data_IF_786049647039
#
_entry.id   IF_786049647039
#
_cell.length_a   1.000
_cell.length_b   1.000
_cell.length_c   1.000
_cell.angle_alpha   90.00
_cell.angle_beta   90.00
_cell.angle_gamma   90.00
#
_symmetry.space_group_name_H-M   'P 1'
#
loop_
_entity.id
_entity.type
_entity.pdbx_description
1 polymer ?
#
# COMPACT_ATOMS: atom_id res chain seq x y z
N UNK A 1 -34.51 61.73 -50.15
CA UNK A 1 -35.05 60.93 -48.73
C UNK A 1 -35.20 59.65 -48.43
N UNK A 2 -34.84 58.84 -47.64
CA UNK A 2 -35.13 57.29 -47.56
C UNK A 2 -34.21 56.32 -48.35
N UNK A 3 -33.31 55.31 -47.40
CA UNK A 3 -32.39 54.55 -47.76
C UNK A 3 -32.67 53.24 -48.08
N UNK A 4 -32.34 52.95 -49.28
CA UNK A 4 -31.89 51.77 -49.80
C UNK A 4 -31.31 50.64 -48.67
N UNK A 5 -32.38 49.58 -48.72
CA UNK A 5 -31.92 48.31 -47.66
C UNK A 5 -30.92 47.36 -48.40
N UNK A 6 -29.65 47.31 -48.07
CA UNK A 6 -28.50 46.56 -47.95
C UNK A 6 -29.19 45.31 -47.51
N UNK A 7 -29.52 44.17 -48.06
CA UNK A 7 -29.59 42.70 -47.04
C UNK A 7 -28.25 41.89 -47.30
N UNK A 8 -27.04 42.34 -46.86
CA UNK A 8 -25.70 41.52 -46.76
C UNK A 8 -26.44 39.93 -46.15
N UNK A 9 -26.37 38.68 -46.57
CA UNK A 9 -26.57 37.45 -46.22
C UNK A 9 -25.20 37.29 -45.80
N UNK A 10 -24.66 37.18 -44.43
CA UNK A 10 -23.47 36.81 -43.32
C UNK A 10 -23.94 35.41 -43.27
N UNK A 11 -23.25 34.53 -44.29
CA UNK A 11 -23.08 33.44 -43.43
C UNK A 11 -22.28 33.01 -42.49
N UNK A 12 -23.05 32.84 -41.41
CA UNK A 12 -22.28 32.30 -40.38
C UNK A 12 -21.38 30.66 -40.24
N UNK A 13 -20.55 30.47 -40.74
CA UNK A 13 -19.79 29.47 -40.44
C UNK A 13 -19.42 29.11 -39.51
N UNK A 14 -20.53 28.78 -38.72
CA UNK A 14 -20.11 27.82 -37.37
C UNK A 14 -19.38 26.81 -37.29
N UNK A 15 -17.56 27.00 -37.14
CA UNK A 15 -16.91 25.95 -37.42
C UNK A 15 -17.03 24.94 -36.41
N UNK A 16 -18.15 23.95 -36.44
CA UNK A 16 -17.61 22.51 -35.71
C UNK A 16 -16.51 22.10 -35.76
N UNK A 17 -15.85 22.41 -34.79
CA UNK A 17 -14.30 21.71 -34.68
C UNK A 17 -14.51 21.29 -33.33
N UNK A 18 -14.43 19.69 -33.16
CA UNK A 18 -13.81 19.09 -31.99
C UNK A 18 -15.11 18.81 -30.92
N UNK A 19 -16.01 18.04 -31.34
CA UNK A 19 -16.76 17.45 -30.00
C UNK A 19 -16.46 15.83 -29.79
N UNK A 20 -15.50 15.36 -31.05
CA UNK A 20 -14.75 14.02 -30.83
C UNK A 20 -13.90 13.48 -29.93
N UNK A 21 -12.87 14.31 -29.08
CA UNK A 21 -11.60 14.00 -28.60
C UNK A 21 -11.51 13.83 -26.93
N UNK A 22 -12.77 14.17 -26.07
CA UNK A 22 -13.35 14.09 -24.86
C UNK A 22 -14.25 12.51 -24.31
N UNK A 23 -14.91 12.54 -25.47
CA UNK A 23 -15.81 11.22 -25.48
C UNK A 23 -15.09 10.04 -25.58
N UNK A 24 -14.51 9.43 -25.97
CA UNK A 24 -13.74 8.35 -25.98
C UNK A 24 -12.73 8.16 -24.55
N UNK A 25 -11.96 9.22 -24.14
CA UNK A 25 -11.14 9.48 -23.33
C UNK A 25 -11.37 9.02 -21.90
N UNK A 26 -13.27 9.16 -21.29
CA UNK A 26 -14.02 8.63 -20.66
C UNK A 26 -14.22 7.04 -20.90
N UNK A 27 -14.15 6.47 -21.68
CA UNK A 27 -14.41 5.23 -22.16
C UNK A 27 -13.82 4.19 -21.23
N UNK A 28 -14.91 3.30 -20.32
CA UNK A 28 -13.81 2.33 -19.73
C UNK A 28 -13.54 1.33 -20.76
N UNK A 29 -12.16 0.69 -20.81
CA UNK A 29 -11.75 -0.51 -21.40
C UNK A 29 -12.04 -1.85 -21.07
N UNK A 30 -12.51 -2.43 -22.12
CA UNK A 30 -13.41 -4.17 -21.35
C UNK A 30 -11.64 -5.09 -21.84
N UNK A 31 -10.89 -4.46 -21.91
CA UNK A 31 -9.29 -5.08 -22.59
C UNK A 31 -8.84 -4.73 -21.66
N UNK A 32 -7.17 -5.52 -21.45
CA UNK A 32 -6.35 -5.30 -20.60
C UNK A 32 -5.04 -4.75 -21.62
N UNK A 33 -4.44 -3.57 -21.08
CA UNK A 33 -3.73 -2.64 -21.90
C UNK A 33 -2.17 -2.71 -21.29
N UNK A 34 -1.54 -2.53 -22.15
CA UNK A 34 0.18 -2.87 -22.01
C UNK A 34 0.23 -1.39 -22.24
N UNK A 35 1.78 -1.26 -21.48
CA UNK A 35 2.68 0.03 -21.71
C UNK A 35 3.80 -0.27 -21.14
N UNK A 36 4.71 -0.19 -22.16
CA UNK A 36 6.24 -0.21 -21.83
C UNK A 36 7.26 1.03 -21.51
N UNK A 37 8.04 0.31 -20.56
CA UNK A 37 9.16 1.62 -20.68
C UNK A 37 10.40 0.84 -20.42
N UNK A 38 10.69 0.61 -21.57
CA UNK A 38 12.27 0.39 -21.79
C UNK A 38 11.63 -1.37 -21.87
N UNK A 39 12.74 -2.03 -20.99
CA UNK A 39 12.00 -3.60 -20.85
C UNK A 39 11.44 -3.96 -19.81
N UNK A 40 10.89 -2.67 -19.11
CA UNK A 40 9.46 -3.30 -17.96
C UNK A 40 8.14 -3.17 -18.79
N UNK A 41 7.25 -4.05 -18.43
CA UNK A 41 6.39 -4.08 -19.12
C UNK A 41 5.18 -3.64 -17.60
N UNK A 42 3.95 -2.73 -18.18
CA UNK A 42 2.92 -2.04 -17.66
C UNK A 42 1.76 -2.82 -17.97
N UNK A 43 1.09 -3.57 -17.58
CA UNK A 43 -0.59 -4.28 -17.55
C UNK A 43 -1.36 -3.30 -16.55
N UNK A 44 -2.07 -2.94 -17.44
CA UNK A 44 -3.83 -2.58 -16.61
C UNK A 44 -4.59 -3.29 -16.65
N UNK A 45 -4.48 -4.51 -15.52
CA UNK A 45 -5.68 -5.59 -15.98
C UNK A 45 -7.08 -4.69 -15.87
N UNK A 46 -7.80 -5.20 -16.80
CA UNK A 46 -9.19 -4.88 -16.60
C UNK A 46 -9.97 -6.01 -15.64
N UNK A 47 -11.86 -5.33 -15.44
CA UNK A 47 -12.24 -5.95 -14.43
C UNK A 47 -12.06 -7.57 -14.19
N UNK A 48 -12.73 -8.07 -15.50
CA UNK A 48 -12.57 -9.88 -15.10
C UNK A 48 -11.38 -10.39 -14.85
N UNK A 49 -9.92 -9.76 -15.31
CA UNK A 49 -8.73 -10.43 -15.61
C UNK A 49 -8.18 -10.17 -14.31
N UNK A 50 -8.86 -8.76 -13.35
CA UNK A 50 -8.23 -8.79 -12.19
C UNK A 50 -9.10 -9.72 -11.17
N UNK A 51 -10.36 -10.07 -11.54
CA UNK A 51 -10.94 -10.67 -10.52
C UNK A 51 -10.28 -11.88 -10.52
N UNK A 52 -9.71 -12.53 -11.40
CA UNK A 52 -8.96 -13.97 -12.26
C UNK A 52 -7.60 -13.97 -11.27
N UNK A 53 -6.98 -12.64 -11.64
CA UNK A 53 -5.60 -11.93 -11.15
C UNK A 53 -5.45 -12.57 -9.34
N UNK A 54 -6.50 -12.10 -8.27
CA UNK A 54 -6.82 -11.37 -7.47
C UNK A 54 -7.35 -13.33 -6.67
N UNK A 55 -7.84 -13.98 -7.01
CA UNK A 55 -8.55 -14.93 -7.19
C UNK A 55 -8.06 -16.30 -6.00
N UNK A 56 -6.65 -16.38 -6.36
CA UNK A 56 -5.90 -17.34 -5.56
C UNK A 56 -4.60 -16.46 -4.93
N UNK A 57 -5.08 -15.40 -4.54
CA UNK A 57 -4.30 -14.49 -3.40
C UNK A 57 -3.57 -15.53 -2.07
N UNK A 58 -2.59 -16.06 -1.29
CA UNK A 58 -2.55 -16.41 -0.07
C UNK A 58 -3.27 -15.57 0.70
N UNK A 59 -3.00 -14.21 0.59
CA UNK A 59 -3.46 -13.16 1.71
C UNK A 59 -4.84 -13.57 2.00
N UNK A 60 -5.60 -14.09 0.84
CA UNK A 60 -6.93 -14.53 2.04
C UNK A 60 -6.85 -15.27 2.71
N UNK A 61 -5.80 -16.73 2.21
CA UNK A 61 -5.97 -17.64 3.42
C UNK A 61 -4.98 -17.30 4.77
N UNK A 62 -4.28 -16.15 4.76
CA UNK A 62 -3.95 -15.47 6.46
C UNK A 62 -4.85 -14.73 7.34
N UNK A 63 -6.04 -14.11 6.48
CA UNK A 63 -7.07 -13.45 7.09
C UNK A 63 -7.75 -13.87 8.28
N UNK A 64 -7.97 -12.89 9.27
CA UNK A 64 -9.21 -13.14 10.62
C UNK A 64 -10.14 -13.49 9.38
N UNK A 65 -10.68 -14.33 10.30
CA UNK A 65 -11.82 -15.16 9.67
C UNK A 65 -13.06 -14.63 10.50
N UNK A 66 -13.04 -13.92 11.37
CA UNK A 66 -13.78 -12.96 12.14
C UNK A 66 -13.86 -11.71 12.56
N UNK A 67 -13.02 -10.96 13.08
CA UNK A 67 -12.87 -9.60 13.54
C UNK A 67 -12.39 -8.75 12.02
N UNK A 68 -11.63 -9.40 11.62
CA UNK A 68 -10.91 -8.52 10.40
C UNK A 68 -12.18 -8.88 9.45
N UNK A 69 -12.42 -10.05 8.68
CA UNK A 69 -13.84 -10.16 7.88
C UNK A 69 -14.90 -9.30 8.29
N UNK A 70 -15.36 -9.28 9.59
CA UNK A 70 -16.28 -8.63 9.59
C UNK A 70 -16.23 -6.94 9.73
N UNK A 71 -15.18 -6.66 10.32
CA UNK A 71 -14.93 -4.95 9.80
C UNK A 71 -14.80 -4.82 8.42
N UNK A 72 -14.31 -5.33 7.56
CA UNK A 72 -14.15 -5.49 5.95
C UNK A 72 -15.63 -5.61 5.09
N UNK A 73 -16.31 -6.56 5.57
CA UNK A 73 -17.24 -6.48 5.31
C UNK A 73 -18.72 -5.85 5.76
N UNK A 74 -18.53 -5.08 7.11
CA UNK A 74 -18.93 -3.73 7.92
C UNK A 74 -20.80 -4.92 8.35
N UNK A 75 -20.07 -5.95 8.62
CA UNK A 75 -21.41 -6.93 8.75
C UNK A 75 -20.72 -7.84 10.70
N UNK A 76 -21.67 -8.19 11.31
CA UNK A 76 -21.25 -8.88 12.32
C UNK A 76 -21.56 -10.69 11.56
N UNK A 77 -20.06 -10.85 11.82
CA UNK A 77 -20.26 -12.63 10.97
C UNK A 77 -19.87 -13.57 12.38
N UNK A 78 -19.77 -13.26 13.78
CA UNK A 78 -19.53 -14.44 14.55
C UNK A 78 -20.51 -15.12 14.98
N UNK A 79 -21.68 -15.61 14.31
CA UNK A 79 -22.67 -16.62 13.91
C UNK A 79 -22.11 -17.61 12.66
N UNK A 80 -21.68 -17.43 11.84
CA UNK A 80 -21.29 -17.89 11.00
C UNK A 80 -19.81 -18.85 10.76
N UNK A 81 -19.98 -19.94 10.47
CA UNK A 81 -18.20 -21.16 10.79
C UNK A 81 -17.48 -20.04 9.70
N UNK A 82 -16.20 -20.86 10.20
CA UNK A 82 -14.80 -19.53 9.70
C UNK A 82 -14.66 -19.80 7.97
N UNK A 83 -14.98 -20.90 7.84
CA UNK A 83 -15.09 -21.02 5.85
C UNK A 83 -15.75 -20.52 5.16
N UNK A 84 -17.13 -20.18 5.76
CA UNK A 84 -18.15 -19.24 4.97
C UNK A 84 -17.71 -17.89 5.21
N UNK A 85 -17.12 -17.31 6.52
CA UNK A 85 -16.67 -16.21 6.08
C UNK A 85 -15.50 -15.91 5.07
N UNK A 86 -14.09 -16.74 5.36
CA UNK A 86 -13.33 -16.83 3.86
C UNK A 86 -13.53 -16.51 2.82
N UNK A 87 -14.70 -17.45 2.41
CA UNK A 87 -15.45 -17.46 1.37
C UNK A 87 -16.24 -16.19 0.91
N UNK A 88 -16.43 -15.25 2.01
CA UNK A 88 -17.26 -14.47 1.86
C UNK A 88 -16.61 -12.94 1.69
N UNK A 89 -15.44 -12.84 2.68
CA UNK A 89 -14.56 -11.94 2.30
C UNK A 89 -13.36 -12.02 0.91
N UNK A 90 -13.37 -13.18 0.77
CA UNK A 90 -12.87 -13.45 -1.02
C UNK A 90 -13.51 -13.03 -2.21
N UNK A 91 -15.03 -13.35 -2.18
CA UNK A 91 -15.62 -12.94 -3.11
C UNK A 91 -16.02 -11.46 -3.12
N UNK A 92 -16.42 -10.59 -1.65
CA UNK A 92 -16.03 -9.66 -1.49
C UNK A 92 -15.26 -8.67 -2.43
N UNK A 93 -13.89 -9.45 -1.66
CA UNK A 93 -12.78 -8.69 -2.43
C UNK A 93 -12.97 -8.54 -3.90
N UNK A 94 -13.08 -9.59 -4.51
CA UNK A 94 -12.96 -9.67 -6.17
C UNK A 94 -14.44 -8.80 -6.79
N UNK A 95 -15.35 -9.04 -5.89
CA UNK A 95 -16.35 -8.19 -6.41
C UNK A 95 -15.91 -6.54 -6.41
N UNK A 96 -15.27 -6.00 -5.90
CA UNK A 96 -14.87 -4.60 -6.09
C UNK A 96 -13.75 -4.01 -7.39
N UNK A 97 -13.41 -5.43 -8.07
CA UNK A 97 -12.30 -4.79 -9.67
C UNK A 97 -13.42 -4.03 -10.02
N UNK A 98 -12.68 -3.61 -11.40
CA UNK A 98 -13.21 -2.40 -11.62
C UNK A 98 -12.43 -2.10 -13.20
N UNK A 99 -13.02 -2.07 -14.25
CA UNK A 99 -12.34 -1.25 -15.38
C UNK A 99 -11.98 0.03 -15.42
N UNK A 100 -10.55 -0.04 -15.98
CA UNK A 100 -10.05 1.28 -16.10
C UNK A 100 -10.44 2.46 -17.34
N UNK A 101 -10.31 3.65 -17.75
CA UNK A 101 -10.86 4.51 -18.54
C UNK A 101 -9.44 4.55 -18.89
N UNK A 102 -9.74 5.16 -20.59
CA UNK A 102 -8.45 5.80 -21.38
C UNK A 102 -7.88 6.46 -20.23
N UNK A 103 -8.22 7.55 -19.71
CA UNK A 103 -7.83 8.55 -19.30
C UNK A 103 -7.10 8.91 -17.73
N UNK A 104 -7.79 7.50 -17.19
CA UNK A 104 -7.05 6.88 -16.13
C UNK A 104 -5.94 6.63 -16.56
N UNK A 105 -5.72 5.22 -17.63
CA UNK A 105 -4.08 5.15 -17.96
C UNK A 105 -3.40 5.79 -18.21
N UNK A 106 -3.84 6.63 -19.00
CA UNK A 106 -2.50 7.69 -19.54
C UNK A 106 -2.14 8.29 -18.32
N UNK A 107 -2.63 8.84 -17.13
CA UNK A 107 -2.74 9.44 -15.96
C UNK A 107 -1.21 8.49 -15.26
N UNK A 108 -2.13 7.50 -15.16
CA UNK A 108 -1.21 6.94 -14.06
C UNK A 108 0.06 6.52 -14.69
N UNK A 109 -0.29 5.62 -16.26
CA UNK A 109 0.87 5.51 -17.08
C UNK A 109 2.27 6.63 -16.92
N UNK A 110 1.81 8.05 -16.89
CA UNK A 110 2.66 8.80 -16.81
C UNK A 110 3.62 9.13 -15.69
N UNK A 111 2.87 8.89 -14.35
CA UNK A 111 2.95 9.28 -13.31
C UNK A 111 3.61 7.51 -12.76
N UNK A 112 3.62 6.55 -13.47
CA UNK A 112 4.59 5.08 -12.98
C UNK A 112 5.37 4.50 -14.05
N UNK A 113 5.78 5.40 -15.10
CA UNK A 113 6.90 5.54 -16.03
C UNK A 113 7.85 6.57 -14.98
N UNK A 114 7.52 7.71 -14.44
CA UNK A 114 8.20 8.81 -14.03
C UNK A 114 9.10 8.24 -12.83
N UNK A 115 8.27 7.31 -11.88
CA UNK A 115 8.80 6.96 -10.67
C UNK A 115 9.77 5.50 -10.90
N UNK A 116 9.59 4.82 -12.39
CA UNK A 116 10.26 4.24 -12.74
C UNK A 116 11.58 4.97 -13.29
N UNK A 117 11.55 5.48 -13.76
CA UNK A 117 13.08 6.22 -14.12
C UNK A 117 13.66 7.10 -13.40
N UNK A 118 12.85 7.14 -12.00
CA UNK A 118 13.77 7.75 -10.89
C UNK A 118 14.61 6.56 -10.29
N UNK A 119 13.20 5.45 -10.00
CA UNK A 119 14.24 4.28 -9.32
C UNK A 119 15.70 3.56 -10.54
N UNK A 120 15.62 3.66 -11.44
CA UNK A 120 16.00 2.96 -12.49
C UNK A 120 17.86 3.17 -12.65
N UNK A 121 17.81 4.76 -12.11
CA UNK A 121 18.86 5.55 -12.12
C UNK A 121 19.87 4.77 -11.04
N UNK A 122 19.29 4.49 -9.96
CA UNK A 122 20.08 3.88 -9.00
C UNK A 122 19.77 2.47 -8.15
N UNK A 123 18.57 2.08 -8.59
CA UNK A 123 17.81 1.05 -8.14
C UNK A 123 17.25 0.22 -9.22
N UNK A 124 17.71 0.31 -10.07
CA UNK A 124 16.88 -1.00 -11.18
C UNK A 124 16.65 -2.23 -10.56
N UNK A 125 17.29 -2.89 -9.76
CA UNK A 125 16.52 -4.14 -9.41
C UNK A 125 15.36 -4.62 -8.17
N UNK A 126 15.14 -3.23 -8.39
CA UNK A 126 13.95 -2.49 -7.00
C UNK A 126 12.98 -3.41 -8.48
N UNK A 127 13.00 -3.46 -9.52
CA UNK A 127 11.45 -3.04 -10.55
C UNK A 127 11.49 -4.46 -11.10
N UNK A 128 10.16 -4.93 -11.28
CA UNK A 128 9.71 -6.08 -11.73
C UNK A 128 9.85 -6.22 -13.57
N UNK A 129 9.99 -6.98 -13.66
CA UNK A 129 10.31 -7.06 -15.28
C UNK A 129 8.60 -6.77 -16.12
N UNK A 130 7.22 -7.52 -15.07
CA UNK A 130 6.18 -7.09 -15.37
C UNK A 130 5.17 -6.59 -14.25
N UNK A 131 4.91 -5.31 -14.24
CA UNK A 131 4.02 -4.61 -12.74
C UNK A 131 2.25 -5.27 -13.39
N UNK A 132 1.87 -5.34 -12.70
CA UNK A 132 0.56 -5.36 -13.02
C UNK A 132 -0.33 -4.24 -12.01
N UNK A 133 -1.28 -3.29 -12.85
CA UNK A 133 -1.94 -2.35 -11.98
C UNK A 133 -3.69 -2.61 -12.38
N UNK A 134 -4.48 -2.57 -11.11
CA UNK A 134 -5.54 -3.49 -11.01
C UNK A 134 -6.52 -2.11 -10.54
N UNK A 135 -7.91 -1.85 -10.77
CA UNK A 135 -8.76 -1.05 -9.93
C UNK A 135 -9.47 -1.31 -9.76
N UNK A 136 -9.88 -1.05 -8.20
CA UNK A 136 -11.07 -1.78 -7.40
C UNK A 136 -11.93 -0.58 -7.09
N UNK A 137 -12.84 -0.30 -6.34
CA UNK A 137 -13.77 1.00 -5.58
C UNK A 137 -12.84 1.29 -4.35
N UNK A 138 -12.32 0.02 -3.82
CA UNK A 138 -11.63 0.64 -2.17
C UNK A 138 -12.55 0.05 -1.36
N UNK A 139 -13.51 -0.71 -1.46
CA UNK A 139 -14.51 -0.73 -0.07
C UNK A 139 -13.70 -1.94 0.35
N UNK A 140 -13.22 -2.96 -0.27
CA UNK A 140 -12.07 -4.20 0.51
C UNK A 140 -10.77 -3.60 1.41
N UNK A 141 -10.39 -3.00 1.34
CA UNK A 141 -8.87 -2.39 1.94
C UNK A 141 -9.22 -0.78 2.49
N UNK A 142 -10.68 -0.57 2.45
CA UNK A 142 -10.86 0.92 3.36
C UNK A 142 -10.17 2.29 2.04
N UNK A 143 -10.49 2.19 1.05
CA UNK A 143 -9.70 3.15 0.54
C UNK A 143 -8.38 3.09 0.23
N UNK A 144 -7.14 2.37 0.76
CA UNK A 144 -5.95 2.05 0.42
C UNK A 144 -5.43 1.50 -0.62
N UNK A 145 -4.03 1.98 -0.95
CA UNK A 145 -3.38 1.27 -1.73
C UNK A 145 -2.91 -0.17 -1.60
N UNK A 146 -2.67 -1.45 -1.45
CA UNK A 146 -2.08 -2.79 -1.11
C UNK A 146 -1.73 -3.21 -2.17
N UNK A 147 -1.03 -4.32 -2.51
CA UNK A 147 -0.59 -5.12 -3.07
C UNK A 147 -0.68 -6.91 -3.31
N UNK A 148 -1.21 -7.51 -4.02
CA UNK A 148 -1.13 -9.04 -4.15
C UNK A 148 -0.10 -9.39 -5.63
N UNK A 149 0.49 -10.12 -4.94
CA UNK A 149 1.36 -10.97 -5.75
C UNK A 149 2.48 -10.00 -6.48
N UNK A 150 2.14 -9.66 -7.94
CA UNK A 150 2.99 -8.44 -8.85
C UNK A 150 1.65 -7.74 -8.57
N UNK A 151 0.63 -7.32 -8.52
CA UNK A 151 -0.08 -6.27 -8.74
C UNK A 151 0.01 -5.06 -7.82
N UNK A 152 -0.12 -4.05 -7.93
CA UNK A 152 -0.72 -2.86 -7.19
C UNK A 152 -2.19 -2.61 -7.61
N UNK A 153 -2.69 -2.98 -6.44
CA UNK A 153 -4.29 -2.76 -6.07
C UNK A 153 -4.50 -1.07 -5.88
N UNK A 154 -5.51 -0.25 -6.56
CA UNK A 154 -5.36 1.40 -7.23
C UNK A 154 -7.01 1.56 -6.71
N UNK A 155 -7.36 1.95 -5.68
CA UNK A 155 -8.60 1.85 -5.22
C UNK A 155 -9.16 3.25 -6.22
N UNK A 156 -10.28 3.35 -6.56
CA UNK A 156 -11.10 4.20 -7.66
C UNK A 156 -10.97 5.71 -7.02
N UNK A 157 -10.74 5.91 -5.14
CA UNK A 157 -10.86 7.29 -4.77
C UNK A 157 -9.92 7.95 -5.36
N UNK A 158 -8.48 7.27 -5.58
CA UNK A 158 -7.19 7.87 -6.11
C UNK A 158 -6.91 8.26 -7.35
N UNK A 159 -7.74 7.18 -8.20
CA UNK A 159 -7.57 7.48 -9.30
C UNK A 159 -8.44 8.99 -10.05
N UNK A 160 -8.98 9.39 -8.67
CA UNK A 160 -9.90 10.54 -9.15
C UNK A 160 -9.10 11.92 -8.75
N UNK A 161 -8.30 11.67 -7.84
CA UNK A 161 -7.43 12.54 -6.91
C UNK A 161 -6.44 13.04 -7.87
N UNK A 162 -5.25 11.95 -8.69
CA UNK A 162 -4.19 12.44 -9.43
C UNK A 162 -4.11 13.49 -10.30
N UNK A 163 -5.61 14.26 -10.73
CA UNK A 163 -5.83 15.62 -11.30
C UNK A 163 -5.33 16.86 -10.71
N UNK A 164 -5.47 16.19 -9.34
CA UNK A 164 -5.03 17.31 -8.47
C UNK A 164 -3.36 17.99 -8.19
N UNK A 165 -3.02 18.92 -8.51
CA UNK A 165 -1.85 19.43 -9.20
C UNK A 165 -0.76 19.55 -7.60
N UNK A 166 -0.66 19.43 -6.54
CA UNK A 166 0.26 18.81 -5.63
C UNK A 166 0.34 17.27 -5.16
N UNK A 167 -0.37 16.78 -6.05
CA UNK A 167 -0.52 15.09 -5.89
C UNK A 167 -0.12 14.65 -6.10
N UNK A 168 1.27 15.01 -7.17
CA UNK A 168 1.89 14.16 -8.22
C UNK A 168 2.82 13.24 -7.94
N UNK A 169 3.87 14.18 -6.72
CA UNK A 169 5.19 13.69 -6.13
C UNK A 169 4.50 12.61 -5.02
N UNK A 170 3.32 13.16 -3.99
CA UNK A 170 2.64 11.84 -3.13
C UNK A 170 2.70 10.57 -3.95
N UNK A 171 1.73 10.58 -5.03
CA UNK A 171 1.22 9.54 -5.89
C UNK A 171 2.78 8.40 -6.22
N UNK A 172 3.94 9.02 -6.78
CA UNK A 172 5.05 8.75 -6.55
C UNK A 172 5.54 7.91 -5.73
N UNK A 173 5.23 8.62 -4.18
CA UNK A 173 5.74 8.01 -3.13
C UNK A 173 4.61 7.00 -2.96
N UNK A 174 3.60 7.16 -3.22
CA UNK A 174 2.80 5.98 -2.86
C UNK A 174 3.02 4.75 -4.02
N UNK A 175 3.14 4.89 -4.89
CA UNK A 175 4.18 4.09 -6.08
C UNK A 175 4.81 3.04 -5.59
N UNK A 176 6.28 3.76 -4.93
CA UNK A 176 7.82 3.85 -4.94
C UNK A 176 7.45 2.86 -3.52
N UNK A 177 6.38 3.12 -2.39
CA UNK A 177 6.12 2.39 -1.33
C UNK A 177 5.39 1.03 -1.57
N UNK A 178 4.30 1.01 -2.34
CA UNK A 178 3.83 -0.47 -3.19
C UNK A 178 4.70 -1.26 -4.02
N UNK A 179 5.71 -0.51 -4.94
CA UNK A 179 6.29 -1.60 -5.70
C UNK A 179 7.53 -2.02 -4.50
N UNK A 180 7.66 -1.35 -3.63
CA UNK A 180 9.04 -1.93 -2.57
C UNK A 180 8.07 -3.19 -1.63
N UNK A 181 6.87 -3.43 -1.43
CA UNK A 181 6.32 -4.40 -1.23
C UNK A 181 6.39 -5.70 -2.18
N UNK A 182 6.10 -5.66 -3.32
CA UNK A 182 6.67 -6.17 -4.63
C UNK A 182 8.18 -6.86 -4.43
N UNK A 183 8.98 -5.72 -4.35
CA UNK A 183 10.14 -6.36 -4.07
C UNK A 183 10.92 -7.46 -2.98
N UNK A 184 10.34 -6.48 -1.60
CA UNK A 184 10.19 -7.57 -0.61
C UNK A 184 9.58 -9.13 -0.55
N UNK A 185 8.29 -8.81 -1.06
CA UNK A 185 7.44 -10.43 -1.02
C UNK A 185 8.54 -10.94 -1.82
N UNK A 186 9.20 -10.95 -3.63
CA UNK A 186 9.29 -11.68 -4.30
C UNK A 186 11.38 -11.94 -4.00
N UNK A 187 11.80 -11.29 -3.07
CA UNK A 187 13.09 -11.60 -2.54
C UNK A 187 13.39 -11.89 -1.30
N UNK A 188 13.10 -13.09 -0.61
CA UNK A 188 13.10 -13.15 0.73
C UNK A 188 14.39 -12.63 1.33
N UNK A 189 15.57 -13.11 0.52
CA UNK A 189 16.95 -12.84 1.54
C UNK A 189 16.95 -11.32 1.79
N UNK A 190 16.67 -10.68 0.90
CA UNK A 190 16.60 -9.08 0.64
C UNK A 190 16.08 -8.99 2.16
N UNK A 191 15.12 -9.36 1.73
CA UNK A 191 13.68 -9.19 2.58
C UNK A 191 14.20 -9.10 4.55
N UNK A 192 14.71 -10.02 4.70
CA UNK A 192 15.35 -10.54 5.84
C UNK A 192 16.27 -9.87 6.40
N UNK A 193 17.55 -9.35 5.56
CA UNK A 193 18.34 -8.47 5.81
C UNK A 193 17.66 -6.75 6.04
N UNK A 194 16.75 -6.76 5.20
CA UNK A 194 15.90 -5.72 6.10
C UNK A 194 15.02 -5.33 6.87
N UNK A 195 14.94 -6.09 7.08
CA UNK A 195 14.12 -6.00 8.30
C UNK A 195 14.89 -6.07 9.53
N UNK A 196 16.12 -6.50 9.51
CA UNK A 196 17.11 -6.68 10.53
C UNK A 196 17.51 -4.91 10.48
N UNK A 197 17.53 -4.26 9.43
CA UNK A 197 18.30 -3.12 9.10
C UNK A 197 17.07 -2.43 9.86
N UNK A 198 15.80 -2.03 10.00
CA UNK A 198 14.70 -1.54 10.78
C UNK A 198 14.73 -2.04 12.00
N UNK A 199 15.53 -2.93 12.54
CA UNK A 199 15.62 -3.14 13.96
C UNK A 199 14.67 -4.19 14.31
N UNK A 200 13.99 -5.39 13.19
CA UNK A 200 13.16 -6.47 13.29
C UNK A 200 13.89 -7.91 13.53
N UNK A 201 13.67 -8.84 13.61
CA UNK A 201 14.03 -9.99 13.30
C UNK A 201 13.41 -11.38 13.46
N UNK A 202 12.98 -11.77 12.66
CA UNK A 202 12.59 -13.69 12.76
C UNK A 202 13.15 -14.23 13.33
N UNK A 203 12.27 -14.23 14.29
CA UNK A 203 11.75 -15.77 15.20
C UNK A 203 11.20 -16.99 15.03
N UNK A 204 11.47 -18.28 15.87
CA UNK A 204 11.02 -19.33 15.96
C UNK A 204 9.68 -19.07 15.93
N UNK A 205 8.32 -19.81 15.36
CA UNK A 205 6.90 -19.86 15.39
C UNK A 205 6.58 -19.49 17.00
N UNK A 206 5.77 -18.39 17.14
CA UNK A 206 5.55 -18.11 18.10
C UNK A 206 3.80 -18.11 18.45
N UNK A 207 3.17 -18.33 19.09
CA UNK A 207 1.83 -18.70 19.48
C UNK A 207 1.21 -17.81 20.04
N UNK A 208 -0.27 -17.18 19.16
CA UNK A 208 -0.89 -16.13 19.22
C UNK A 208 -1.85 -16.78 20.25
N UNK A 209 -2.61 -16.43 21.33
CA UNK A 209 -3.15 -16.78 22.32
C UNK A 209 -4.84 -16.75 21.89
N UNK A 210 -5.90 -17.47 21.63
CA UNK A 210 -6.86 -17.63 20.84
C UNK A 210 -7.66 -15.96 20.90
N UNK A 211 -7.59 -15.42 22.01
CA UNK A 211 -8.05 -14.35 22.47
C UNK A 211 -7.09 -12.97 21.47
N UNK A 212 -5.89 -13.18 21.20
CA UNK A 212 -5.63 -12.56 20.25
C UNK A 212 -5.74 -12.61 19.03
N UNK A 213 -5.70 -13.86 18.37
CA UNK A 213 -6.27 -14.30 17.64
C UNK A 213 -6.73 -13.51 17.03
N UNK A 214 -8.18 -13.73 17.70
CA UNK A 214 -9.87 -13.37 17.21
C UNK A 214 -9.95 -11.50 16.89
N UNK A 215 -9.33 -11.12 17.77
CA UNK A 215 -8.97 -9.71 17.39
C UNK A 215 -7.84 -9.42 16.33
N UNK A 216 -6.84 -10.09 15.88
CA UNK A 216 -6.08 -9.45 14.73
C UNK A 216 -6.41 -8.68 13.74
N UNK A 217 -5.95 -7.85 13.26
CA UNK A 217 -6.41 -6.98 11.96
C UNK A 217 -4.97 -7.31 10.70
N UNK A 218 -5.62 -7.97 9.89
CA UNK A 218 -4.56 -8.64 8.84
C UNK A 218 -4.08 -7.44 7.75
N UNK A 219 -2.86 -7.02 7.01
CA UNK A 219 -2.34 -6.21 6.65
C UNK A 219 -1.97 -6.58 4.88
N UNK A 220 -2.26 -6.75 3.77
CA UNK A 220 -1.71 -7.86 2.90
C UNK A 220 -0.40 -7.62 2.16
N UNK A 221 0.23 -6.14 2.95
CA UNK A 221 1.36 -5.71 2.51
C UNK A 221 2.45 -6.32 3.56
N UNK A 222 1.99 -6.98 4.59
CA UNK A 222 2.81 -7.56 5.80
C UNK A 222 3.13 -9.53 5.07
N UNK A 223 5.05 -9.82 5.15
CA UNK A 223 4.83 -10.92 4.56
C UNK A 223 5.72 -11.84 5.92
N UNK A 224 5.68 -10.71 6.71
CA UNK A 224 6.39 -12.16 8.07
C UNK A 224 5.47 -12.06 9.08
N UNK A 225 5.26 -13.12 9.60
CA UNK A 225 4.32 -13.72 10.34
C UNK A 225 4.62 -14.24 11.93
N UNK A 226 5.84 -14.12 12.31
CA UNK A 226 6.85 -14.46 13.09
C UNK A 226 8.01 -13.13 13.16
N UNK A 227 7.88 -11.90 13.34
CA UNK A 227 8.35 -10.85 13.39
C UNK A 227 8.65 -10.20 14.74
N UNK A 228 9.58 -10.38 15.26
CA UNK A 228 10.51 -9.98 16.68
C UNK A 228 11.09 -8.66 16.79
N UNK A 229 10.79 -7.68 18.06
CA UNK A 229 11.74 -6.80 18.09
C UNK A 229 12.40 -6.62 19.50
N UNK A 230 13.87 -6.80 19.79
CA UNK A 230 14.07 -6.79 21.03
C UNK A 230 14.09 -5.44 21.66
N UNK A 231 13.39 -5.21 22.90
CA UNK A 231 13.08 -3.76 23.50
C UNK A 231 14.50 -4.37 25.09
N UNK A 232 15.05 -2.84 25.59
CA UNK A 232 15.52 -2.88 26.70
C UNK A 232 14.63 -2.36 27.34
N UNK A 233 14.39 -2.37 29.00
CA UNK A 233 13.62 -2.11 29.94
C UNK A 233 14.54 -1.06 30.23
N UNK A 234 14.07 0.08 31.29
CA UNK A 234 14.98 1.16 32.19
C UNK A 234 16.39 0.49 33.11
N UNK A 235 15.85 -1.20 33.30
CA UNK A 235 17.14 -1.99 34.27
C UNK A 235 17.93 -2.49 33.37
N UNK A 236 17.82 -2.46 31.71
CA UNK A 236 18.55 -2.97 30.95
C UNK A 236 18.23 -4.55 30.49
N UNK A 237 17.37 -4.79 31.33
CA UNK A 237 16.89 -6.02 30.63
C UNK A 237 16.32 -6.46 29.19
N UNK A 238 16.58 -7.04 28.44
CA UNK A 238 16.24 -7.19 27.15
C UNK A 238 14.74 -8.68 27.30
N UNK A 239 13.71 -7.69 26.30
CA UNK A 239 12.72 -8.98 25.72
C UNK A 239 12.30 -8.57 24.98
N UNK A 240 12.02 -9.72 24.09
CA UNK A 240 11.25 -9.79 22.77
C UNK A 240 9.63 -9.29 22.37
N UNK A 241 9.58 -8.83 21.65
CA UNK A 241 8.10 -8.40 21.46
C UNK A 241 7.54 -8.69 19.91
N UNK A 242 6.70 -8.90 19.52
CA UNK A 242 5.63 -8.74 18.27
C UNK A 242 5.01 -7.58 18.17
N UNK A 243 5.06 -7.22 17.28
CA UNK A 243 4.09 -5.53 16.71
C UNK A 243 2.69 -6.31 16.42
N UNK A 244 1.54 -6.08 16.66
CA UNK A 244 0.86 -6.33 16.22
C UNK A 244 -0.75 -5.23 15.85
N UNK A 245 -1.12 -5.52 14.64
CA UNK A 245 -2.49 -4.75 14.53
C UNK A 245 -4.06 -5.45 15.18
N UNK A 246 -4.58 -4.57 16.25
CA UNK A 246 -5.43 -5.74 16.81
C UNK A 246 -6.54 -4.79 16.79
N UNK A 247 -7.86 -5.24 17.00
CA UNK A 247 -9.27 -4.42 17.13
C UNK A 247 -8.89 -4.19 19.00
N UNK A 248 -9.75 -2.60 19.33
CA UNK A 248 -9.73 -2.37 20.75
C UNK A 248 -11.09 -3.36 21.27
N UNK A 249 -11.79 -3.66 20.70
CA UNK A 249 -12.81 -4.80 20.93
C UNK A 249 -13.00 -6.31 20.76
N UNK A 250 -13.09 -6.84 21.63
CA UNK A 250 -13.66 -8.06 21.41
C UNK A 250 -14.65 -8.70 20.53
N UNK A 251 -15.60 -8.20 20.35
CA UNK A 251 -16.78 -8.48 19.22
C UNK A 251 -17.09 -6.85 17.85
N UNK A 252 -17.31 -7.51 17.21
CA UNK A 252 -18.07 -6.43 15.75
C UNK A 252 -19.26 -6.06 16.33
N UNK A 253 -19.64 -4.37 16.59
CA UNK A 253 -21.10 -3.79 16.92
C UNK A 253 -21.19 -3.03 15.67
N UNK A 254 -21.12 -3.15 14.50
CA UNK A 254 -21.23 -1.82 13.37
C UNK A 254 -20.00 -0.91 13.73
N UNK A 255 -20.34 0.48 12.72
CA UNK A 255 -19.34 2.00 12.72
C UNK A 255 -19.50 1.92 14.74
N UNK A 256 -17.67 2.17 14.66
CA UNK A 256 -17.31 2.86 16.32
C UNK A 256 -16.81 4.51 16.04
N UNK A 257 -17.54 5.42 17.06
CA UNK A 257 -17.29 6.90 17.40
C UNK A 257 -16.92 7.45 15.81
N UNK A 258 -17.24 8.21 15.81
CA UNK A 258 -16.96 9.46 15.17
C UNK A 258 -16.12 9.08 14.00
N UNK A 259 -15.00 8.61 14.34
CA UNK A 259 -13.85 8.00 13.13
C UNK A 259 -13.94 7.02 12.65
N UNK A 260 -14.77 6.01 13.42
CA UNK A 260 -15.83 5.13 12.57
C UNK A 260 -16.80 5.16 11.74
N UNK A 261 -16.92 6.36 11.43
CA UNK A 261 -18.49 6.80 10.68
C UNK A 261 -17.61 7.25 8.94
N UNK A 262 -16.29 7.51 9.37
CA UNK A 262 -15.49 7.97 8.36
C UNK A 262 -14.80 6.84 7.40
N UNK A 263 -14.38 5.96 8.09
CA UNK A 263 -13.67 5.09 7.73
C UNK A 263 -13.79 3.58 9.14
N UNK A 264 -14.36 2.48 9.05
CA UNK A 264 -15.06 1.86 10.01
C UNK A 264 -13.62 1.19 10.52
N UNK A 265 -12.71 0.75 9.36
CA UNK A 265 -11.39 0.03 10.15
C UNK A 265 -11.06 1.08 11.05
N UNK A 266 -10.58 2.79 11.12
CA UNK A 266 -10.17 3.26 11.89
C UNK A 266 -10.83 3.41 13.21
N UNK A 267 -12.14 3.05 13.37
CA UNK A 267 -13.07 2.76 14.82
C UNK A 267 -12.36 1.94 15.60
N UNK A 268 -12.03 0.72 15.06
CA UNK A 268 -11.65 -0.63 15.62
C UNK A 268 -10.03 -0.97 15.87
N UNK A 269 -9.23 -0.16 14.89
CA UNK A 269 -7.69 -0.31 14.86
C UNK A 269 -7.17 0.19 15.56
N UNK A 270 -6.09 -0.70 16.99
CA UNK A 270 -5.17 -0.18 17.85
C UNK A 270 -3.84 -1.05 17.74
N UNK A 271 -2.98 -0.38 17.64
CA UNK A 271 -1.30 -0.72 17.47
C UNK A 271 -0.43 -1.11 18.58
N UNK A 272 -0.04 -1.97 18.52
CA UNK A 272 0.91 -1.95 20.52
C UNK A 272 1.88 -3.66 19.96
N UNK A 273 2.56 -3.52 20.92
CA UNK A 273 3.63 -4.14 21.43
C UNK A 273 3.73 -5.34 22.73
N UNK A 274 3.32 -6.53 21.37
CA UNK A 274 2.87 -7.55 22.92
C UNK A 274 4.21 -8.59 23.22
N UNK A 275 4.44 -8.71 24.05
CA UNK A 275 5.65 -9.55 25.09
C UNK A 275 5.61 -11.09 24.35
N UNK A 276 6.54 -11.44 23.92
CA UNK A 276 7.16 -12.71 23.84
C UNK A 276 7.46 -13.30 25.23
N UNK A 277 7.08 -14.86 25.36
CA UNK A 277 7.72 -15.27 26.44
C UNK A 277 8.87 -16.20 26.06
N UNK A 278 9.77 -16.98 27.25
CA UNK A 278 10.48 -18.05 27.18
C UNK A 278 10.12 -19.42 26.18
N UNK A 279 8.52 -19.87 26.47
CA UNK A 279 8.03 -20.63 25.76
C UNK A 279 7.38 -20.23 23.82
N UNK A 280 7.90 -18.75 23.47
CA UNK A 280 7.42 -18.60 22.46
C UNK A 280 6.13 -18.03 22.42
N UNK A 281 5.21 -17.73 23.74
CA UNK A 281 3.68 -17.66 23.67
C UNK A 281 3.90 -16.08 23.85
N UNK A 282 2.66 -15.30 22.82
CA UNK A 282 2.73 -14.37 22.90
C UNK A 282 2.04 -13.66 24.06
N UNK A 283 1.92 -12.97 25.16
CA UNK A 283 1.42 -12.12 26.09
C UNK A 283 0.31 -11.39 25.55
N UNK A 284 -0.98 -11.85 26.26
CA UNK A 284 -2.25 -10.85 25.66
C UNK A 284 -2.25 -8.93 25.98
N UNK A 285 -1.31 -9.35 26.71
CA UNK A 285 -0.91 -7.89 27.92
C UNK A 285 -0.51 -7.08 26.47
N UNK A 286 -1.23 -5.79 26.20
CA UNK A 286 -0.84 -4.67 25.28
C UNK A 286 0.25 -3.81 26.14
N UNK A 287 1.15 -3.64 25.29
CA UNK A 287 2.38 -2.65 25.60
C UNK A 287 2.47 -1.16 24.38
N UNK A 288 2.12 -0.37 25.20
CA UNK A 288 2.28 1.14 24.32
C UNK A 288 3.90 0.89 23.42
N UNK A 289 3.64 1.54 22.61
CA UNK A 289 4.50 2.34 21.49
C UNK A 289 5.58 3.09 22.30
N UNK A 290 7.32 2.74 22.53
CA UNK A 290 7.28 3.98 23.32
C UNK A 290 8.79 4.01 22.77
N UNK A 291 10.03 5.04 23.49
CA UNK A 291 10.87 5.87 22.78
C UNK A 291 12.05 5.10 22.07
N UNK A 292 12.04 3.23 23.32
CA UNK A 292 12.88 2.39 23.10
C UNK A 292 12.35 2.10 21.38
N UNK A 293 10.96 1.81 21.27
CA UNK A 293 10.74 1.12 20.23
C UNK A 293 11.58 2.40 19.04
N UNK A 294 10.96 3.02 19.00
CA UNK A 294 11.32 4.48 17.87
C UNK A 294 13.15 4.51 18.10
N UNK A 295 13.36 4.57 18.61
CA UNK A 295 15.01 4.58 18.32
C UNK A 295 15.33 3.61 18.15
N UNK A 296 14.73 2.54 17.82
CA UNK A 296 15.52 1.10 17.22
C UNK A 296 14.74 1.01 16.14
N UNK A 297 13.49 1.11 15.70
CA UNK A 297 13.14 1.19 14.02
C UNK A 297 13.07 3.06 13.44
N UNK A 298 13.80 3.92 13.98
CA UNK A 298 13.44 5.04 13.29
C UNK A 298 12.26 5.83 13.45
N UNK A 299 12.08 6.93 13.14
CA UNK A 299 10.85 7.85 12.87
C UNK A 299 11.23 8.62 11.25
N UNK A 300 11.04 7.37 10.26
CA UNK A 300 11.65 8.16 8.82
C UNK A 300 9.75 8.38 8.25
N UNK A 301 8.97 7.69 8.73
CA UNK A 301 7.42 8.12 8.59
C UNK A 301 6.62 7.69 10.08
N UNK A 302 5.25 8.54 9.70
CA UNK A 302 4.61 7.90 11.28
C UNK A 302 3.27 6.77 10.60
N UNK A 303 3.70 5.85 9.37
CA UNK A 303 3.23 4.64 9.25
C UNK A 303 4.40 3.75 9.58
N UNK A 304 3.56 3.07 10.73
CA UNK A 304 4.91 2.43 11.23
C UNK A 304 3.82 0.84 12.00
N UNK A 305 2.83 0.32 10.65
CA UNK A 305 1.61 -0.85 10.97
C UNK A 305 3.00 -2.00 10.97
N UNK A 306 3.49 -2.42 10.85
CA UNK A 306 4.63 -3.19 10.64
C UNK A 306 6.05 -3.23 10.05
N UNK A 307 6.94 -3.93 10.11
CA UNK A 307 8.23 -3.88 9.59
C UNK A 307 8.49 -3.67 8.07
N UNK A 308 7.26 -4.27 7.36
CA UNK A 308 7.79 -4.17 5.68
C UNK A 308 7.35 -2.47 5.71
N UNK A 309 5.90 -2.41 6.34
CA UNK A 309 5.66 -0.58 5.83
C UNK A 309 6.57 0.24 6.64
N UNK A 310 7.82 -0.19 7.70
CA UNK A 310 8.90 0.74 7.85
C UNK A 310 9.45 0.69 6.26
N UNK A 311 9.85 -0.26 6.27
CA UNK A 311 11.05 -0.67 5.19
C UNK A 311 10.42 0.07 3.62
N UNK A 312 8.95 -0.06 3.01
CA UNK A 312 8.64 0.62 2.27
C UNK A 312 8.46 2.23 2.58
N UNK A 313 8.35 3.04 3.54
CA UNK A 313 8.45 4.02 3.71
C UNK A 313 9.71 4.50 3.75
N UNK A 314 10.83 3.98 3.94
CA UNK A 314 12.03 4.15 3.46
C UNK A 314 12.73 4.23 2.40
N UNK A 315 11.66 2.87 1.56
CA UNK A 315 12.62 3.18 -0.18
C UNK A 315 11.77 4.22 -0.64
N UNK A 316 10.23 4.82 -0.16
CA UNK A 316 10.06 6.16 -0.60
C UNK A 316 10.67 7.17 -0.34
N UNK A 317 11.36 7.25 0.74
CA UNK A 317 12.26 8.27 1.39
C UNK A 317 13.46 8.32 0.28
N UNK A 318 14.09 7.38 0.19
CA UNK A 318 15.51 7.02 -0.64
C UNK A 318 15.38 7.70 -2.10
N UNK A 319 14.16 7.11 -2.70
CA UNK A 319 13.69 7.99 -3.80
C UNK A 319 13.97 9.89 -3.83
N UNK A 320 12.82 9.74 -2.55
CA UNK A 320 12.12 11.67 -2.72
C UNK A 320 13.73 11.97 -2.51
N UNK A 321 14.82 11.99 -1.23
CA UNK A 321 16.31 12.59 -1.27
C UNK A 321 16.99 12.29 -2.19
N UNK A 322 16.60 11.86 -3.66
CA UNK A 322 17.50 11.89 -4.34
C UNK A 322 17.88 13.24 -5.44
N UNK A 323 19.12 13.41 -5.70
CA UNK A 323 19.64 14.79 -5.65
C UNK A 323 20.00 15.04 -7.38
N UNK A 324 19.51 15.80 -8.27
CA UNK A 324 19.74 16.06 -9.58
C UNK A 324 21.12 16.62 -9.85
N UNK A 325 21.80 17.43 -8.68
CA UNK A 325 23.17 17.92 -8.77
C UNK A 325 24.04 16.68 -8.16
N UNK A 326 23.65 15.65 -7.46
CA UNK A 326 24.50 14.61 -7.42
C UNK A 326 23.88 12.87 -8.62
N UNK A 327 23.72 13.61 -9.55
CA UNK A 327 23.37 12.64 -10.46
C UNK A 327 22.51 12.00 -9.63
N UNK A 328 21.23 12.34 -9.35
CA UNK A 328 20.27 11.34 -8.48
C UNK A 328 20.68 10.38 -7.66
N UNK A 329 21.53 10.44 -6.90
CA UNK A 329 22.01 9.85 -5.50
C UNK A 329 21.43 10.56 -4.35
N UNK A 330 20.89 9.78 -3.84
CA UNK A 330 20.66 10.43 -2.37
C UNK A 330 21.42 10.72 -1.68
N UNK A 331 20.58 12.01 -1.23
CA UNK A 331 21.48 13.40 -0.32
C UNK A 331 20.82 13.39 1.29
N UNK A 332 22.15 12.46 1.81
CA UNK A 332 21.25 11.66 3.11
C UNK A 332 21.86 12.90 4.45
N UNK A 333 22.66 13.93 3.91
CA UNK A 333 22.74 14.73 4.77
C UNK A 333 21.05 15.65 4.98
N UNK A 334 19.90 15.70 3.81
CA UNK A 334 19.01 15.75 3.93
C UNK A 334 18.37 15.41 5.62
N UNK A 335 18.96 14.09 5.91
CA UNK A 335 18.23 13.26 6.86
C UNK A 335 18.74 13.50 8.30
N UNK A 336 18.20 14.39 9.29
CA UNK A 336 18.46 14.85 10.61
C UNK A 336 18.85 13.48 11.61
N UNK A 337 18.15 13.12 11.60
CA UNK A 337 17.72 11.61 12.46
C UNK A 337 19.08 10.71 12.09
N UNK A 338 20.05 10.63 13.06
CA UNK A 338 21.09 9.87 12.83
C UNK A 338 20.30 8.42 12.26
N UNK A 339 19.35 7.81 13.31
CA UNK A 339 18.79 6.53 13.10
C UNK A 339 18.29 5.97 11.78
N UNK A 340 17.60 7.71 11.34
CA UNK A 340 17.17 7.48 9.85
C UNK A 340 17.78 7.22 9.15
N UNK A 341 19.24 8.11 9.16
CA UNK A 341 20.11 7.99 7.93
C UNK A 341 20.51 6.74 8.03
N UNK A 342 20.84 6.26 9.14
CA UNK A 342 21.72 4.93 8.86
C UNK A 342 20.91 3.34 8.48
N UNK A 343 20.10 3.75 8.25
CA UNK A 343 18.48 2.83 7.71
C UNK A 343 18.83 3.28 6.71
N UNK A 344 18.38 4.46 6.11
CA UNK A 344 17.99 4.63 4.51
C UNK A 344 19.64 4.37 3.68
N UNK A 345 20.97 4.75 4.79
CA UNK A 345 22.29 4.48 4.03
C UNK A 345 22.54 2.79 3.73
N UNK A 346 22.03 2.02 4.78
CA UNK A 346 22.12 0.76 5.02
C UNK A 346 21.33 0.12 3.83
N UNK A 347 19.92 0.60 3.78
CA UNK A 347 19.16 0.08 2.67
C UNK A 347 19.77 0.05 1.15
N UNK A 348 20.07 1.60 1.38
CA UNK A 348 21.10 1.93 -0.14
C UNK A 348 22.18 1.31 -0.28
N UNK A 349 22.68 0.97 0.39
CA UNK A 349 24.33 -0.15 -0.01
C UNK A 349 23.71 -1.39 -0.66
N UNK A 350 22.40 -2.33 0.57
CA UNK A 350 22.29 -3.52 0.24
C UNK A 350 21.39 -3.76 -1.05
N UNK A 351 20.75 -2.47 -1.84
CA UNK A 351 20.07 -2.39 -2.84
C UNK A 351 21.04 -2.04 -4.12
N UNK A 352 22.17 -1.49 -3.88
CA UNK A 352 23.41 -1.29 -4.74
C UNK A 352 24.38 -2.71 -4.90
N UNK A 353 24.52 -3.40 -3.93
CA UNK A 353 25.39 -4.47 -3.45
C UNK A 353 26.85 -3.68 -3.48
N UNK A 354 26.93 -3.04 -2.73
CA UNK A 354 28.19 -2.30 -2.32
C UNK A 354 28.42 -2.46 -0.79
#
# INVERSE_FOLDING_TARGET
MKKKIMKTFLILILGATIGWTSMEWSKSIEETKIVYNGENVILFLNKSESSKYMKDADFYNRMNDYMDASIRLKEDLSSNEPEINDELIRVHALNQTMNWTYKEINRVSEIVIEAQNKIKHNYPNILSDTLYLIKTSGDEEFDAYYTIKNAIIVPKKETKLLWIKPRKEEVIGTYVHELSHIFTRNNTDNRRLLYEIVGFEEVEKFRLPKELKNRLITNPDLHGDNLAIELRDSLGKSNLYTLLITSKYNTYEGKKGVIGQINTLLGYIELGLYEIDSEGIVLSERNNLNNNFFDRIGTISNYYFGADEVIAEAFRVLIEIQDEQMDNQPNFEKIKNQRNREILMSISKLLTGL
#
